data_IF_392820281349
#
_entry.id   IF_392820281349
#
_cell.length_a   1.000
_cell.length_b   1.000
_cell.length_c   1.000
_cell.angle_alpha   90.00
_cell.angle_beta   90.00
_cell.angle_gamma   90.00
#
_symmetry.space_group_name_H-M   'P 1'
#
loop_
_entity.id
_entity.type
_entity.pdbx_description
1 polymer ?
2 non-polymer ?
3 water ?
#
# COMPACT_ATOMS: atom_id res chain seq x y z
N UNK A 13 -3.15 1.85 -11.87
CA UNK A 13 -2.23 2.30 -10.83
C UNK A 13 -0.76 2.21 -11.27
N UNK A 14 -0.45 2.75 -12.45
CA UNK A 14 0.89 2.74 -13.01
C UNK A 14 1.60 4.06 -12.74
N UNK A 15 2.92 4.00 -12.61
CA UNK A 15 3.70 5.19 -12.32
C UNK A 15 3.91 6.03 -13.57
N UNK A 16 4.10 7.32 -13.34
CA UNK A 16 4.40 8.25 -14.43
C UNK A 16 5.89 8.18 -14.74
N UNK A 17 6.22 7.76 -15.96
CA UNK A 17 7.61 7.59 -16.33
C UNK A 17 8.33 6.67 -15.38
N UNK A 18 7.83 5.43 -15.24
CA UNK A 18 8.44 4.48 -14.33
C UNK A 18 9.89 4.20 -14.68
N UNK A 19 10.15 3.94 -15.96
CA UNK A 19 11.51 3.71 -16.42
C UNK A 19 12.42 4.89 -16.08
N UNK A 20 11.90 6.11 -16.19
CA UNK A 20 12.71 7.29 -15.91
C UNK A 20 12.83 7.58 -14.43
N UNK A 21 11.84 7.18 -13.63
CA UNK A 21 11.95 7.28 -12.18
C UNK A 21 13.04 6.35 -11.65
N UNK A 22 13.12 5.13 -12.21
CA UNK A 22 14.18 4.21 -11.85
C UNK A 22 15.56 4.82 -12.10
N UNK A 23 15.68 5.68 -13.10
CA UNK A 23 16.97 6.27 -13.44
C UNK A 23 17.38 7.34 -12.43
N UNK A 24 16.44 8.22 -12.08
CA UNK A 24 16.74 9.26 -11.09
C UNK A 24 17.26 8.65 -9.79
N UNK A 25 16.72 7.48 -9.41
CA UNK A 25 17.21 6.80 -8.22
C UNK A 25 18.68 6.41 -8.40
N UNK A 26 18.99 5.72 -9.50
CA UNK A 26 20.36 5.30 -9.74
C UNK A 26 21.35 6.45 -9.72
N UNK A 27 21.02 7.55 -10.40
CA UNK A 27 21.91 8.70 -10.41
C UNK A 27 22.14 9.24 -9.00
N UNK A 28 21.08 9.31 -8.19
CA UNK A 28 21.24 9.75 -6.82
C UNK A 28 22.24 8.87 -6.07
N UNK A 29 22.17 7.55 -6.30
CA UNK A 29 23.09 6.64 -5.63
C UNK A 29 24.46 6.64 -6.29
N UNK A 30 24.51 6.53 -7.61
CA UNK A 30 25.78 6.55 -8.32
C UNK A 30 26.62 7.74 -7.92
N UNK A 31 25.98 8.87 -7.59
CA UNK A 31 26.70 10.06 -7.16
C UNK A 31 27.38 9.87 -5.81
N UNK A 32 27.23 8.72 -5.16
CA UNK A 32 28.00 8.45 -3.94
C UNK A 32 29.47 8.29 -4.25
N UNK A 33 29.79 7.54 -5.31
CA UNK A 33 31.18 7.36 -5.71
C UNK A 33 31.69 8.54 -6.52
N UNK A 34 31.10 8.76 -7.69
CA UNK A 34 31.40 9.97 -8.45
C UNK A 34 30.93 11.19 -7.68
N UNK A 35 31.68 12.28 -7.79
CA UNK A 35 31.36 13.55 -7.11
C UNK A 35 31.61 13.51 -5.61
N UNK A 36 31.89 12.32 -5.06
CA UNK A 36 32.02 12.15 -3.61
C UNK A 36 30.98 12.98 -2.88
N UNK A 37 29.72 12.68 -3.18
CA UNK A 37 28.60 13.53 -2.79
C UNK A 37 28.16 13.24 -1.36
N UNK A 38 27.74 14.29 -0.67
CA UNK A 38 27.32 14.18 0.72
C UNK A 38 26.18 13.17 0.88
N UNK A 39 26.23 12.41 1.97
CA UNK A 39 25.16 11.47 2.28
C UNK A 39 23.85 12.20 2.52
N UNK A 40 23.88 13.31 3.24
CA UNK A 40 22.67 14.10 3.48
C UNK A 40 22.07 14.56 2.16
N UNK A 41 22.90 14.87 1.18
CA UNK A 41 22.39 15.32 -0.11
C UNK A 41 21.70 14.17 -0.84
N UNK A 42 22.35 13.00 -0.90
CA UNK A 42 21.80 11.87 -1.65
C UNK A 42 20.47 11.43 -1.04
N UNK A 43 20.42 11.29 0.28
CA UNK A 43 19.18 10.91 0.93
C UNK A 43 18.06 11.90 0.66
N UNK A 44 18.40 13.18 0.53
CA UNK A 44 17.36 14.19 0.33
C UNK A 44 16.77 14.10 -1.07
N UNK A 45 17.61 14.00 -2.09
CA UNK A 45 17.09 13.86 -3.44
C UNK A 45 16.39 12.53 -3.64
N UNK A 46 16.63 11.56 -2.77
CA UNK A 46 15.86 10.31 -2.80
C UNK A 46 14.45 10.53 -2.29
N UNK A 47 14.30 11.26 -1.19
CA UNK A 47 12.96 11.56 -0.69
C UNK A 47 12.22 12.50 -1.63
N UNK A 48 12.95 13.41 -2.30
CA UNK A 48 12.33 14.26 -3.30
C UNK A 48 11.88 13.44 -4.50
N UNK A 49 12.72 12.51 -4.96
CA UNK A 49 12.31 11.59 -6.01
C UNK A 49 10.99 10.93 -5.65
N UNK A 50 10.97 10.26 -4.49
CA UNK A 50 9.80 9.49 -4.09
C UNK A 50 8.60 10.41 -3.92
N UNK A 51 8.75 11.46 -3.11
CA UNK A 51 7.64 12.39 -2.91
C UNK A 51 7.14 12.92 -4.24
N UNK A 52 8.06 13.38 -5.11
CA UNK A 52 7.65 13.90 -6.41
C UNK A 52 6.95 12.83 -7.24
N UNK A 53 7.49 11.61 -7.25
CA UNK A 53 6.91 10.55 -8.06
C UNK A 53 5.51 10.17 -7.57
N UNK A 54 5.27 10.25 -6.27
CA UNK A 54 3.93 9.96 -5.75
C UNK A 54 2.92 10.94 -6.34
N UNK A 55 3.25 12.23 -6.35
CA UNK A 55 2.35 13.23 -6.91
C UNK A 55 2.18 13.02 -8.40
N UNK A 56 3.29 12.83 -9.12
CA UNK A 56 3.23 12.58 -10.56
C UNK A 56 2.32 11.40 -10.86
N UNK A 57 2.53 10.28 -10.16
CA UNK A 57 1.80 9.06 -10.47
C UNK A 57 0.33 9.18 -10.12
N UNK A 58 -0.03 10.03 -9.14
CA UNK A 58 -1.44 10.19 -8.81
C UNK A 58 -2.16 11.07 -9.82
N UNK A 59 -1.48 12.10 -10.34
CA UNK A 59 -2.00 12.80 -11.51
C UNK A 59 -2.36 11.82 -12.62
N UNK A 60 -1.48 10.85 -12.88
CA UNK A 60 -1.73 9.85 -13.90
C UNK A 60 -2.89 8.94 -13.52
N UNK A 61 -2.88 8.40 -12.30
CA UNK A 61 -3.83 7.34 -11.97
C UNK A 61 -5.23 7.88 -11.76
N UNK A 62 -5.39 9.03 -11.15
CA UNK A 62 -6.71 9.56 -10.79
C UNK A 62 -7.05 10.76 -11.65
N UNK A 63 -8.24 10.74 -12.26
CA UNK A 63 -8.63 11.91 -13.03
C UNK A 63 -8.90 13.12 -12.13
N UNK A 64 -9.58 12.91 -11.01
CA UNK A 64 -9.94 14.06 -10.18
C UNK A 64 -8.71 14.71 -9.55
N UNK A 65 -7.73 13.92 -9.13
CA UNK A 65 -6.54 14.50 -8.51
C UNK A 65 -5.77 15.35 -9.51
N UNK A 66 -5.65 14.88 -10.75
CA UNK A 66 -5.12 15.76 -11.79
C UNK A 66 -5.93 17.04 -11.87
N UNK A 67 -7.24 16.96 -11.61
CA UNK A 67 -8.07 18.17 -11.59
C UNK A 67 -7.88 19.01 -10.31
N UNK A 68 -7.45 18.38 -9.20
CA UNK A 68 -7.40 19.06 -7.90
C UNK A 68 -6.61 20.38 -7.90
N UNK A 69 -5.51 20.47 -8.62
CA UNK A 69 -4.81 21.74 -8.72
C UNK A 69 -3.70 21.95 -7.68
N UNK A 70 -2.86 22.96 -8.00
CA UNK A 70 -1.50 23.04 -7.46
C UNK A 70 -1.46 23.04 -5.92
N UNK A 71 -2.38 23.75 -5.27
CA UNK A 71 -2.28 23.86 -3.82
C UNK A 71 -2.15 22.47 -3.16
N UNK A 72 -2.98 21.52 -3.59
CA UNK A 72 -2.99 20.20 -2.98
C UNK A 72 -1.73 19.43 -3.32
N UNK A 73 -1.28 19.53 -4.58
CA UNK A 73 -0.23 18.63 -5.05
C UNK A 73 1.11 18.94 -4.39
N UNK A 74 1.40 20.21 -4.15
CA UNK A 74 2.64 20.54 -3.47
C UNK A 74 2.57 20.18 -1.99
N UNK A 75 1.38 20.25 -1.39
CA UNK A 75 1.21 19.78 -0.02
C UNK A 75 1.49 18.28 0.07
N UNK A 76 0.91 17.50 -0.86
CA UNK A 76 1.21 16.08 -0.92
C UNK A 76 2.72 15.83 -0.90
N UNK A 77 3.47 16.50 -1.79
CA UNK A 77 4.92 16.29 -1.81
C UNK A 77 5.53 16.55 -0.46
N UNK A 78 5.21 17.71 0.14
CA UNK A 78 5.72 18.03 1.47
C UNK A 78 5.40 16.93 2.46
N UNK A 79 4.11 16.57 2.57
CA UNK A 79 3.71 15.50 3.48
C UNK A 79 4.49 14.22 3.19
N UNK A 80 4.43 13.75 1.94
CA UNK A 80 5.11 12.50 1.59
C UNK A 80 6.56 12.53 2.02
N UNK A 81 7.26 13.63 1.74
CA UNK A 81 8.67 13.71 2.10
C UNK A 81 8.82 13.63 3.61
N UNK A 82 8.00 14.40 4.32
CA UNK A 82 8.05 14.40 5.79
C UNK A 82 7.82 12.99 6.33
N UNK A 83 6.79 12.31 5.82
CA UNK A 83 6.50 10.96 6.30
C UNK A 83 7.71 10.05 6.08
N UNK A 84 8.38 10.18 4.94
CA UNK A 84 9.54 9.34 4.67
C UNK A 84 10.63 9.55 5.69
N UNK A 85 10.89 10.80 6.05
CA UNK A 85 11.96 11.08 7.00
C UNK A 85 11.62 10.51 8.36
N UNK A 86 10.43 10.82 8.87
CA UNK A 86 10.06 10.32 10.18
C UNK A 86 10.06 8.79 10.20
N UNK A 87 9.62 8.18 9.10
CA UNK A 87 9.65 6.72 9.02
C UNK A 87 11.07 6.19 9.15
N UNK A 88 12.02 6.85 8.50
CA UNK A 88 13.40 6.40 8.60
C UNK A 88 13.92 6.51 10.03
N UNK A 89 13.69 7.66 10.68
CA UNK A 89 14.15 7.86 12.05
C UNK A 89 13.56 6.82 13.00
N UNK A 90 12.25 6.56 12.89
CA UNK A 90 11.63 5.57 13.75
C UNK A 90 12.18 4.17 13.49
N UNK A 91 12.72 3.92 12.30
CA UNK A 91 13.19 2.59 11.96
C UNK A 91 14.65 2.34 12.31
N UNK A 92 15.41 3.38 12.66
CA UNK A 92 16.86 3.21 12.75
C UNK A 92 17.25 2.36 13.95
N UNK A 93 16.72 2.65 15.14
CA UNK A 93 17.06 1.83 16.31
C UNK A 93 16.59 0.40 16.14
N UNK A 94 15.31 0.12 15.85
CA UNK A 94 14.90 -1.27 15.61
C UNK A 94 15.72 -1.96 14.55
N UNK A 95 16.17 -1.23 13.53
CA UNK A 95 17.01 -1.83 12.50
C UNK A 95 18.38 -2.21 13.06
N UNK A 96 19.06 -1.28 13.72
CA UNK A 96 20.33 -1.60 14.36
C UNK A 96 20.19 -2.84 15.25
N UNK A 97 19.14 -2.87 16.08
CA UNK A 97 18.94 -4.00 16.97
C UNK A 97 18.82 -5.30 16.20
N UNK A 98 18.19 -5.26 15.02
CA UNK A 98 18.10 -6.45 14.17
C UNK A 98 19.48 -6.83 13.65
N UNK A 99 20.18 -5.87 13.03
CA UNK A 99 21.50 -6.15 12.48
C UNK A 99 22.41 -6.73 13.55
N UNK A 100 22.47 -6.06 14.70
CA UNK A 100 23.34 -6.53 15.78
C UNK A 100 22.98 -7.95 16.17
N UNK A 101 21.69 -8.22 16.33
CA UNK A 101 21.26 -9.56 16.68
C UNK A 101 21.72 -10.60 15.66
N UNK A 102 21.80 -10.20 14.40
CA UNK A 102 22.10 -11.16 13.35
C UNK A 102 23.59 -11.50 13.28
N UNK A 103 24.45 -10.52 13.55
CA UNK A 103 25.89 -10.70 13.37
C UNK A 103 26.62 -10.90 14.69
N UNK A 104 25.93 -10.85 15.82
CA UNK A 104 26.60 -11.07 17.09
C UNK A 104 26.88 -12.56 17.30
N UNK A 105 28.03 -12.91 17.87
CA UNK A 105 28.30 -14.32 18.19
C UNK A 105 27.19 -14.90 19.02
N UNK A 106 26.89 -16.19 18.87
CA UNK A 106 27.59 -17.23 18.09
C UNK A 106 27.40 -17.12 16.59
N UNK A 107 26.46 -16.27 16.15
CA UNK A 107 26.16 -16.15 14.72
C UNK A 107 27.42 -15.93 13.89
N UNK A 108 28.43 -15.32 14.48
CA UNK A 108 29.70 -15.06 13.81
C UNK A 108 30.81 -15.47 14.77
N UNK A 109 31.93 -15.92 14.21
CA UNK A 109 33.13 -16.17 15.00
C UNK A 109 33.44 -14.91 15.81
N UNK A 110 33.57 -15.07 17.13
CA UNK A 110 33.73 -13.86 17.95
C UNK A 110 35.02 -13.12 17.63
N UNK A 111 36.04 -13.81 17.15
CA UNK A 111 37.17 -13.12 16.55
C UNK A 111 36.76 -12.40 15.28
N UNK A 112 35.85 -12.99 14.50
CA UNK A 112 35.37 -12.32 13.29
C UNK A 112 34.51 -11.11 13.64
N UNK A 113 33.74 -11.19 14.72
CA UNK A 113 32.96 -10.03 15.14
C UNK A 113 33.86 -8.90 15.64
N UNK A 114 34.98 -9.25 16.26
CA UNK A 114 35.98 -8.25 16.64
C UNK A 114 36.35 -7.38 15.45
N UNK A 115 36.57 -7.99 14.29
CA UNK A 115 36.81 -7.22 13.08
C UNK A 115 35.51 -6.58 12.57
N UNK A 116 34.43 -7.36 12.54
CA UNK A 116 33.22 -6.97 11.82
C UNK A 116 32.36 -5.98 12.61
N UNK A 117 32.25 -6.16 13.92
CA UNK A 117 31.36 -5.35 14.71
C UNK A 117 31.64 -3.86 14.61
N UNK A 118 32.87 -3.45 14.90
CA UNK A 118 33.19 -2.01 14.85
C UNK A 118 32.98 -1.39 13.48
N UNK A 119 33.04 -2.18 12.41
CA UNK A 119 32.80 -1.64 11.08
C UNK A 119 31.35 -1.22 10.93
N UNK A 120 30.43 -2.07 11.38
CA UNK A 120 29.01 -1.79 11.20
C UNK A 120 28.51 -0.77 12.22
N UNK A 121 29.11 -0.72 13.42
CA UNK A 121 28.72 0.34 14.36
C UNK A 121 29.10 1.71 13.80
N UNK A 122 30.29 1.81 13.21
CA UNK A 122 30.68 3.05 12.54
C UNK A 122 29.79 3.30 11.34
N UNK A 123 29.54 2.27 10.55
CA UNK A 123 28.64 2.39 9.41
C UNK A 123 27.30 2.98 9.82
N UNK A 124 26.69 2.41 10.86
CA UNK A 124 25.40 2.93 11.34
C UNK A 124 25.54 4.29 12.01
N UNK A 125 26.68 4.56 12.64
CA UNK A 125 26.88 5.85 13.29
C UNK A 125 26.91 6.98 12.28
N UNK A 126 27.41 6.73 11.07
CA UNK A 126 27.30 7.73 10.01
C UNK A 126 25.84 8.15 9.82
N UNK A 127 24.93 7.17 9.78
CA UNK A 127 23.51 7.47 9.62
C UNK A 127 22.95 8.14 10.86
N UNK A 128 23.37 7.71 12.05
CA UNK A 128 22.91 8.37 13.27
C UNK A 128 23.18 9.86 13.22
N UNK A 129 24.37 10.24 12.74
CA UNK A 129 24.77 11.65 12.78
C UNK A 129 23.97 12.49 11.80
N UNK A 130 23.72 11.95 10.59
CA UNK A 130 23.04 12.73 9.56
C UNK A 130 21.61 13.05 9.99
N UNK A 131 20.92 12.08 10.59
CA UNK A 131 19.52 12.24 10.93
C UNK A 131 19.29 12.79 12.33
N UNK A 132 20.35 13.18 13.03
CA UNK A 132 20.22 13.74 14.38
C UNK A 132 19.44 12.79 15.29
N UNK A 133 19.74 11.49 15.17
CA UNK A 133 19.19 10.46 16.04
C UNK A 133 20.35 9.64 16.56
N UNK A 134 20.97 10.05 17.67
CA UNK A 134 22.05 9.24 18.24
C UNK A 134 21.48 8.06 19.02
N UNK A 135 22.21 6.94 18.95
CA UNK A 135 21.80 5.70 19.61
C UNK A 135 23.00 5.16 20.37
N UNK A 136 22.84 4.66 21.59
CA UNK A 136 24.01 4.13 22.32
C UNK A 136 24.72 3.05 21.53
N UNK A 137 26.06 3.14 21.53
CA UNK A 137 26.88 2.07 20.95
C UNK A 137 26.84 0.80 21.79
N UNK A 138 26.14 0.81 22.93
CA UNK A 138 26.03 -0.38 23.77
C UNK A 138 25.34 -1.53 23.05
N UNK A 139 24.61 -1.24 21.98
CA UNK A 139 23.86 -2.29 21.27
C UNK A 139 24.81 -3.34 20.72
N UNK A 140 26.05 -2.96 20.42
CA UNK A 140 27.08 -3.88 19.95
C UNK A 140 27.94 -4.26 21.15
N UNK A 141 27.78 -5.49 21.64
CA UNK A 141 28.18 -5.87 22.98
C UNK A 141 28.86 -7.24 22.95
N UNK A 142 30.17 -7.27 23.22
CA UNK A 142 30.86 -8.51 23.57
C UNK A 142 30.73 -9.59 22.47
N UNK B 13 2.31 21.69 7.87
CA UNK B 13 2.54 20.32 7.42
C UNK B 13 3.05 19.42 8.55
N UNK B 14 2.18 19.16 9.52
CA UNK B 14 2.45 18.21 10.60
C UNK B 14 1.67 16.93 10.36
N UNK B 15 2.23 15.81 10.80
CA UNK B 15 1.62 14.52 10.57
C UNK B 15 0.46 14.30 11.54
N UNK B 16 -0.48 13.45 11.11
CA UNK B 16 -1.60 13.05 11.95
C UNK B 16 -1.15 11.91 12.84
N UNK B 17 -1.05 12.18 14.14
CA UNK B 17 -0.55 11.19 15.07
C UNK B 17 0.87 10.77 14.71
N UNK B 18 1.78 11.75 14.67
CA UNK B 18 3.17 11.42 14.34
C UNK B 18 3.82 10.54 15.39
N UNK B 19 3.60 10.84 16.66
CA UNK B 19 4.19 10.04 17.72
C UNK B 19 3.74 8.59 17.63
N UNK B 20 2.47 8.37 17.28
CA UNK B 20 1.92 7.02 17.15
C UNK B 20 2.36 6.36 15.85
N UNK B 21 2.64 7.15 14.80
CA UNK B 21 3.17 6.59 13.56
C UNK B 21 4.56 6.04 13.77
N UNK B 22 5.39 6.75 14.53
CA UNK B 22 6.74 6.27 14.82
C UNK B 22 6.72 4.95 15.56
N UNK B 23 5.75 4.76 16.46
CA UNK B 23 5.65 3.50 17.18
C UNK B 23 5.30 2.34 16.24
N UNK B 24 4.36 2.57 15.31
CA UNK B 24 3.96 1.52 14.38
C UNK B 24 5.14 1.04 13.53
N UNK B 25 6.06 1.95 13.18
CA UNK B 25 7.25 1.54 12.45
C UNK B 25 8.11 0.62 13.30
N UNK B 26 8.44 1.08 14.51
CA UNK B 26 9.22 0.24 15.40
C UNK B 26 8.64 -1.16 15.53
N UNK B 27 7.31 -1.23 15.74
CA UNK B 27 6.67 -2.53 15.96
C UNK B 27 6.80 -3.42 14.72
N UNK B 28 6.54 -2.87 13.53
CA UNK B 28 6.67 -3.65 12.31
C UNK B 28 8.04 -4.30 12.23
N UNK B 29 9.10 -3.54 12.56
CA UNK B 29 10.45 -4.07 12.51
C UNK B 29 10.77 -4.91 13.75
N UNK B 30 10.35 -4.44 14.92
CA UNK B 30 10.61 -5.19 16.14
C UNK B 30 10.05 -6.61 16.06
N UNK B 31 8.98 -6.81 15.28
CA UNK B 31 8.35 -8.12 15.20
C UNK B 31 9.21 -9.13 14.45
N UNK B 32 10.34 -8.70 13.87
CA UNK B 32 11.25 -9.68 13.29
C UNK B 32 11.91 -10.51 14.37
N UNK B 33 12.31 -9.87 15.46
CA UNK B 33 12.88 -10.61 16.58
C UNK B 33 11.78 -11.14 17.51
N UNK B 34 10.88 -10.27 17.94
CA UNK B 34 9.89 -10.67 18.95
C UNK B 34 8.99 -11.79 18.44
N UNK B 35 8.77 -11.85 17.13
CA UNK B 35 8.09 -12.97 16.49
C UNK B 35 8.92 -13.36 15.29
N UNK B 36 8.70 -14.57 14.79
CA UNK B 36 9.38 -14.97 13.56
C UNK B 36 8.54 -14.43 12.41
N UNK B 37 8.96 -13.30 11.86
CA UNK B 37 8.17 -12.54 10.92
C UNK B 37 8.97 -12.35 9.64
N UNK B 38 8.43 -12.86 8.53
CA UNK B 38 9.14 -12.82 7.27
C UNK B 38 9.58 -11.39 6.94
N UNK B 39 10.83 -11.25 6.53
CA UNK B 39 11.35 -10.00 5.98
C UNK B 39 10.34 -9.41 5.00
N UNK B 40 9.72 -10.27 4.20
CA UNK B 40 8.80 -9.82 3.16
C UNK B 40 7.47 -9.36 3.73
N UNK B 41 7.04 -9.93 4.87
CA UNK B 41 5.85 -9.43 5.53
C UNK B 41 6.08 -8.03 6.07
N UNK B 42 7.25 -7.81 6.66
CA UNK B 42 7.54 -6.53 7.27
C UNK B 42 7.64 -5.45 6.21
N UNK B 43 8.32 -5.75 5.09
CA UNK B 43 8.37 -4.80 4.00
C UNK B 43 6.99 -4.32 3.61
N UNK B 44 6.01 -5.23 3.60
CA UNK B 44 4.67 -4.87 3.13
C UNK B 44 3.96 -3.99 4.14
N UNK B 45 4.08 -4.30 5.43
CA UNK B 45 3.37 -3.49 6.42
C UNK B 45 4.08 -2.19 6.73
N UNK B 46 5.35 -2.08 6.38
CA UNK B 46 6.01 -0.77 6.42
C UNK B 46 5.45 0.14 5.34
N UNK B 47 5.33 -0.37 4.12
CA UNK B 47 4.76 0.43 3.04
C UNK B 47 3.31 0.79 3.34
N UNK B 48 2.56 -0.14 3.95
CA UNK B 48 1.20 0.18 4.38
C UNK B 48 1.19 1.33 5.38
N UNK B 49 2.07 1.27 6.39
CA UNK B 49 2.20 2.36 7.35
C UNK B 49 2.49 3.68 6.64
N UNK B 50 3.54 3.69 5.81
CA UNK B 50 3.94 4.93 5.15
C UNK B 50 2.82 5.43 4.25
N UNK B 51 2.30 4.56 3.38
CA UNK B 51 1.23 4.98 2.47
C UNK B 51 0.02 5.46 3.24
N UNK B 52 -0.40 4.71 4.27
CA UNK B 52 -1.52 5.13 5.11
C UNK B 52 -1.27 6.49 5.74
N UNK B 53 -0.09 6.67 6.35
CA UNK B 53 0.21 7.92 7.04
C UNK B 53 0.17 9.10 6.08
N UNK B 54 0.59 8.90 4.83
CA UNK B 54 0.55 9.98 3.85
C UNK B 54 -0.89 10.43 3.63
N UNK B 55 -1.83 9.49 3.54
CA UNK B 55 -3.23 9.87 3.35
C UNK B 55 -3.78 10.52 4.61
N UNK B 56 -3.48 9.95 5.78
CA UNK B 56 -3.93 10.55 7.03
C UNK B 56 -3.47 12.00 7.11
N UNK B 57 -2.17 12.22 6.90
CA UNK B 57 -1.60 13.53 7.10
C UNK B 57 -2.06 14.53 6.04
N UNK B 58 -2.36 14.06 4.83
CA UNK B 58 -2.84 14.97 3.81
C UNK B 58 -4.27 15.42 4.10
N UNK B 59 -5.11 14.51 4.59
CA UNK B 59 -6.43 14.91 5.05
C UNK B 59 -6.31 16.01 6.09
N UNK B 60 -5.33 15.89 6.99
CA UNK B 60 -5.14 16.90 8.03
C UNK B 60 -4.69 18.22 7.42
N UNK B 61 -3.76 18.19 6.47
CA UNK B 61 -3.12 19.42 5.99
C UNK B 61 -3.91 20.11 4.88
N UNK B 62 -4.69 19.37 4.10
CA UNK B 62 -5.50 19.95 3.02
C UNK B 62 -6.98 19.82 3.34
N UNK B 63 -7.64 20.95 3.59
CA UNK B 63 -9.09 20.96 3.58
C UNK B 63 -9.63 20.45 2.26
N UNK B 64 -8.95 20.78 1.16
CA UNK B 64 -9.44 20.42 -0.16
C UNK B 64 -9.31 18.92 -0.41
N UNK B 65 -8.23 18.31 0.08
CA UNK B 65 -8.08 16.87 -0.10
C UNK B 65 -9.11 16.12 0.72
N UNK B 66 -9.31 16.54 1.97
CA UNK B 66 -10.36 15.97 2.79
C UNK B 66 -11.71 16.07 2.09
N UNK B 67 -11.93 17.15 1.34
CA UNK B 67 -13.22 17.37 0.69
C UNK B 67 -13.53 16.31 -0.36
N UNK B 68 -12.54 15.53 -0.79
CA UNK B 68 -12.65 14.78 -2.04
C UNK B 68 -12.74 13.28 -1.81
N UNK B 69 -13.61 12.64 -2.58
CA UNK B 69 -13.33 11.39 -3.24
C UNK B 69 -12.59 10.32 -2.46
N UNK B 70 -13.22 9.68 -1.48
CA UNK B 70 -12.57 8.54 -0.84
C UNK B 70 -11.95 7.59 -1.86
N UNK B 71 -12.45 7.58 -3.09
CA UNK B 71 -11.76 6.89 -4.18
C UNK B 71 -10.35 7.42 -4.36
N UNK B 72 -10.20 8.74 -4.37
CA UNK B 72 -8.87 9.34 -4.53
C UNK B 72 -7.93 8.89 -3.43
N UNK B 73 -8.46 8.71 -2.22
CA UNK B 73 -7.61 8.43 -1.06
C UNK B 73 -7.10 7.00 -1.08
N UNK B 74 -7.96 6.05 -1.49
CA UNK B 74 -7.47 4.68 -1.67
C UNK B 74 -6.44 4.61 -2.80
N UNK B 75 -6.63 5.43 -3.84
CA UNK B 75 -5.67 5.47 -4.95
C UNK B 75 -4.34 6.06 -4.51
N UNK B 76 -4.38 7.19 -3.78
CA UNK B 76 -3.15 7.72 -3.19
C UNK B 76 -2.41 6.63 -2.42
N UNK B 77 -3.12 5.91 -1.55
CA UNK B 77 -2.51 4.81 -0.80
C UNK B 77 -1.88 3.79 -1.74
N UNK B 78 -2.65 3.32 -2.72
CA UNK B 78 -2.14 2.33 -3.65
C UNK B 78 -0.93 2.85 -4.43
N UNK B 79 -1.02 4.10 -4.89
CA UNK B 79 0.09 4.68 -5.64
C UNK B 79 1.33 4.82 -4.77
N UNK B 80 1.19 5.46 -3.61
CA UNK B 80 2.35 5.66 -2.75
C UNK B 80 3.01 4.33 -2.42
N UNK B 81 2.20 3.30 -2.13
CA UNK B 81 2.79 2.00 -1.83
C UNK B 81 3.53 1.43 -3.03
N UNK B 82 2.91 1.50 -4.20
CA UNK B 82 3.57 1.06 -5.43
C UNK B 82 4.89 1.80 -5.64
N UNK B 83 4.90 3.12 -5.37
CA UNK B 83 6.11 3.89 -5.58
C UNK B 83 7.23 3.38 -4.68
N UNK B 84 6.92 3.21 -3.38
CA UNK B 84 7.91 2.71 -2.44
C UNK B 84 8.52 1.42 -2.94
N UNK B 85 7.67 0.49 -3.37
CA UNK B 85 8.16 -0.79 -3.89
C UNK B 85 9.09 -0.55 -5.06
N UNK B 86 8.62 0.20 -6.06
CA UNK B 86 9.42 0.40 -7.26
C UNK B 86 10.69 1.18 -6.96
N UNK B 87 10.65 2.08 -5.96
CA UNK B 87 11.86 2.79 -5.56
C UNK B 87 12.91 1.82 -5.02
N UNK B 88 12.51 0.90 -4.16
CA UNK B 88 13.46 -0.05 -3.60
C UNK B 88 14.07 -0.93 -4.68
N UNK B 89 13.25 -1.42 -5.62
CA UNK B 89 13.75 -2.20 -6.73
C UNK B 89 14.74 -1.40 -7.59
N UNK B 90 14.43 -0.12 -7.82
CA UNK B 90 15.31 0.71 -8.63
C UNK B 90 16.66 0.91 -7.96
N UNK B 91 16.70 0.82 -6.63
CA UNK B 91 17.94 1.03 -5.89
C UNK B 91 18.86 -0.18 -5.92
N UNK B 92 18.37 -1.36 -6.33
CA UNK B 92 19.15 -2.57 -6.17
C UNK B 92 20.35 -2.61 -7.11
N UNK B 93 20.12 -2.44 -8.41
CA UNK B 93 21.24 -2.49 -9.36
C UNK B 93 22.30 -1.44 -9.08
N UNK B 94 21.97 -0.15 -8.96
CA UNK B 94 23.01 0.83 -8.60
C UNK B 94 23.75 0.46 -7.32
N UNK B 95 23.06 -0.14 -6.35
CA UNK B 95 23.72 -0.61 -5.13
C UNK B 95 24.74 -1.70 -5.47
N UNK B 96 24.32 -2.73 -6.19
CA UNK B 96 25.25 -3.76 -6.63
C UNK B 96 26.43 -3.14 -7.38
N UNK B 97 26.15 -2.24 -8.32
CA UNK B 97 27.24 -1.54 -9.00
C UNK B 97 28.21 -0.91 -8.01
N UNK B 98 27.69 -0.29 -6.96
CA UNK B 98 28.55 0.34 -5.95
C UNK B 98 29.35 -0.72 -5.22
N UNK B 99 28.67 -1.75 -4.71
CA UNK B 99 29.37 -2.82 -4.00
C UNK B 99 30.44 -3.42 -4.90
N UNK B 100 30.03 -3.88 -6.08
CA UNK B 100 30.98 -4.51 -6.99
C UNK B 100 32.16 -3.60 -7.25
N UNK B 101 31.91 -2.29 -7.35
CA UNK B 101 33.00 -1.36 -7.57
C UNK B 101 33.96 -1.33 -6.39
N UNK B 102 33.46 -1.61 -5.18
CA UNK B 102 34.30 -1.53 -3.99
C UNK B 102 35.15 -2.77 -3.79
N UNK B 103 34.67 -3.95 -4.20
CA UNK B 103 35.36 -5.20 -3.94
C UNK B 103 36.10 -5.72 -5.17
N UNK B 104 35.98 -5.06 -6.32
CA UNK B 104 36.64 -5.56 -7.51
C UNK B 104 38.12 -5.18 -7.51
N UNK B 105 38.98 -6.04 -8.05
CA UNK B 105 40.41 -5.71 -8.09
C UNK B 105 40.63 -4.40 -8.80
N UNK B 106 41.69 -3.66 -8.45
CA UNK B 106 42.78 -3.94 -7.51
C UNK B 106 42.42 -3.81 -6.04
N UNK B 107 41.24 -3.23 -5.73
CA UNK B 107 40.85 -3.05 -4.34
C UNK B 107 40.99 -4.34 -3.55
N UNK B 108 40.88 -5.48 -4.22
CA UNK B 108 41.06 -6.79 -3.60
C UNK B 108 41.93 -7.63 -4.51
N UNK B 109 42.78 -8.46 -3.92
CA UNK B 109 43.59 -9.41 -4.68
C UNK B 109 42.70 -10.18 -5.63
N UNK B 110 43.07 -10.22 -6.92
CA UNK B 110 42.19 -10.87 -7.89
C UNK B 110 41.98 -12.35 -7.57
N UNK B 111 42.98 -13.01 -6.97
CA UNK B 111 42.71 -14.33 -6.41
C UNK B 111 41.70 -14.25 -5.27
N UNK B 112 41.79 -13.20 -4.46
CA UNK B 112 40.84 -13.02 -3.37
C UNK B 112 39.43 -12.74 -3.90
N UNK B 113 39.33 -12.04 -5.03
CA UNK B 113 38.01 -11.78 -5.60
C UNK B 113 37.41 -13.05 -6.19
N UNK B 114 38.25 -13.94 -6.71
CA UNK B 114 37.75 -15.23 -7.17
C UNK B 114 36.89 -15.89 -6.11
N UNK B 115 37.27 -15.74 -4.85
CA UNK B 115 36.48 -16.25 -3.73
C UNK B 115 35.37 -15.29 -3.34
N UNK B 116 35.72 -14.02 -3.13
CA UNK B 116 34.79 -13.07 -2.52
C UNK B 116 33.62 -12.74 -3.43
N UNK B 117 33.88 -12.49 -4.71
CA UNK B 117 32.86 -12.04 -5.63
C UNK B 117 31.62 -12.91 -5.64
N UNK B 118 31.79 -14.21 -5.90
CA UNK B 118 30.61 -15.10 -5.92
C UNK B 118 29.83 -15.07 -4.62
N UNK B 119 30.49 -14.79 -3.50
CA UNK B 119 29.78 -14.71 -2.22
C UNK B 119 28.81 -13.53 -2.23
N UNK B 120 29.28 -12.38 -2.70
CA UNK B 120 28.45 -11.19 -2.74
C UNK B 120 27.41 -11.30 -3.85
N UNK B 121 27.83 -11.74 -5.04
CA UNK B 121 26.87 -12.00 -6.11
C UNK B 121 25.74 -12.87 -5.60
N UNK B 122 26.07 -13.96 -4.92
CA UNK B 122 25.07 -14.83 -4.32
C UNK B 122 24.22 -14.07 -3.31
N UNK B 123 24.87 -13.34 -2.40
CA UNK B 123 24.14 -12.56 -1.40
C UNK B 123 23.11 -11.66 -2.05
N UNK B 124 23.50 -10.94 -3.10
CA UNK B 124 22.59 -10.03 -3.77
C UNK B 124 21.60 -10.76 -4.65
N UNK B 125 21.96 -11.93 -5.17
CA UNK B 125 20.99 -12.72 -5.93
C UNK B 125 19.83 -13.15 -5.05
N UNK B 126 20.04 -13.27 -3.74
CA UNK B 126 18.93 -13.51 -2.83
C UNK B 126 18.02 -12.28 -2.76
N UNK B 127 18.61 -11.09 -2.65
CA UNK B 127 17.81 -9.87 -2.65
C UNK B 127 17.08 -9.71 -3.98
N UNK B 128 17.77 -9.99 -5.08
CA UNK B 128 17.13 -9.90 -6.40
C UNK B 128 15.88 -10.75 -6.47
N UNK B 129 15.89 -11.92 -5.84
CA UNK B 129 14.75 -12.82 -5.90
C UNK B 129 13.67 -12.43 -4.90
N UNK B 130 14.06 -11.98 -3.71
CA UNK B 130 13.07 -11.53 -2.74
C UNK B 130 12.32 -10.31 -3.27
N UNK B 131 13.03 -9.36 -3.88
CA UNK B 131 12.44 -8.16 -4.44
C UNK B 131 11.95 -8.33 -5.87
N UNK B 132 12.13 -9.50 -6.47
CA UNK B 132 11.61 -9.78 -7.80
C UNK B 132 12.13 -8.77 -8.83
N UNK B 133 13.40 -8.42 -8.71
CA UNK B 133 14.11 -7.61 -9.71
C UNK B 133 15.39 -8.34 -10.05
N UNK B 134 15.32 -9.35 -10.93
CA UNK B 134 16.56 -10.03 -11.34
C UNK B 134 17.45 -9.09 -12.12
N UNK B 135 18.75 -9.18 -11.84
CA UNK B 135 19.74 -8.30 -12.44
C UNK B 135 20.87 -9.15 -12.99
N UNK B 136 21.45 -8.81 -14.14
CA UNK B 136 22.54 -9.62 -14.69
C UNK B 136 23.61 -9.90 -13.66
N UNK B 137 24.13 -11.13 -13.68
CA UNK B 137 25.30 -11.46 -12.88
C UNK B 137 26.61 -10.96 -13.50
N UNK B 138 26.53 -10.22 -14.61
CA UNK B 138 27.73 -9.71 -15.26
C UNK B 138 28.35 -8.55 -14.50
N UNK B 139 27.58 -7.89 -13.62
CA UNK B 139 28.12 -6.76 -12.88
C UNK B 139 29.40 -7.15 -12.16
N UNK B 140 29.50 -8.42 -11.76
CA UNK B 140 30.63 -8.91 -10.97
C UNK B 140 31.70 -9.59 -11.82
N UNK B 141 31.65 -9.44 -13.14
CA UNK B 141 32.51 -10.25 -14.01
C UNK B 141 33.98 -9.91 -13.85
N UNK B 142 34.31 -8.61 -13.88
CA UNK B 142 35.71 -8.18 -13.82
C UNK B 142 36.46 -8.55 -15.10
N UNK C 13 -25.21 12.61 11.50
CA UNK C 13 -26.10 13.75 11.36
C UNK C 13 -26.14 14.28 9.92
N UNK C 14 -25.03 14.84 9.44
CA UNK C 14 -24.96 15.47 8.13
C UNK C 14 -24.02 14.71 7.21
N UNK C 15 -24.47 14.46 5.98
CA UNK C 15 -23.64 13.75 5.01
C UNK C 15 -22.58 14.68 4.43
N UNK C 16 -21.59 14.06 3.77
CA UNK C 16 -20.49 14.77 3.13
C UNK C 16 -20.79 14.84 1.63
N UNK C 17 -21.06 16.04 1.13
CA UNK C 17 -21.38 16.22 -0.27
C UNK C 17 -22.66 15.48 -0.65
N UNK C 18 -23.76 15.81 0.01
CA UNK C 18 -25.00 15.10 -0.25
C UNK C 18 -25.55 15.34 -1.65
N UNK C 19 -25.51 16.60 -2.10
CA UNK C 19 -25.97 16.90 -3.46
C UNK C 19 -25.13 16.17 -4.50
N UNK C 20 -23.83 16.07 -4.28
CA UNK C 20 -22.94 15.36 -5.19
C UNK C 20 -22.99 13.85 -4.99
N UNK C 21 -23.38 13.39 -3.80
CA UNK C 21 -23.61 11.96 -3.59
C UNK C 21 -24.90 11.50 -4.27
N UNK C 22 -25.91 12.36 -4.31
CA UNK C 22 -27.14 12.02 -5.05
C UNK C 22 -26.86 11.90 -6.54
N UNK C 23 -25.98 12.76 -7.08
CA UNK C 23 -25.64 12.67 -8.49
C UNK C 23 -24.98 11.33 -8.80
N UNK C 24 -24.01 10.94 -7.97
CA UNK C 24 -23.30 9.68 -8.19
C UNK C 24 -24.29 8.51 -8.25
N UNK C 25 -25.34 8.55 -7.44
CA UNK C 25 -26.36 7.51 -7.50
C UNK C 25 -27.08 7.56 -8.84
N UNK C 26 -27.59 8.74 -9.20
CA UNK C 26 -28.31 8.88 -10.45
C UNK C 26 -27.51 8.42 -11.65
N UNK C 27 -26.22 8.78 -11.70
CA UNK C 27 -25.37 8.32 -12.79
C UNK C 27 -25.26 6.80 -12.81
N UNK C 28 -25.16 6.17 -11.63
CA UNK C 28 -25.07 4.73 -11.58
C UNK C 28 -26.31 4.07 -12.18
N UNK C 29 -27.49 4.60 -11.86
CA UNK C 29 -28.72 4.02 -12.37
C UNK C 29 -28.96 4.41 -13.82
N UNK C 30 -28.67 5.65 -14.17
CA UNK C 30 -28.83 6.08 -15.56
C UNK C 30 -27.89 5.35 -16.51
N UNK C 31 -26.78 4.79 -16.00
CA UNK C 31 -25.89 3.98 -16.84
C UNK C 31 -26.55 2.69 -17.30
N UNK C 32 -27.72 2.36 -16.74
CA UNK C 32 -28.50 1.24 -17.26
C UNK C 32 -28.98 1.51 -18.68
N UNK C 33 -29.45 2.73 -18.94
CA UNK C 33 -29.90 3.12 -20.27
C UNK C 33 -28.76 3.67 -21.14
N UNK C 34 -27.98 4.62 -20.61
CA UNK C 34 -27.03 5.34 -21.44
C UNK C 34 -25.89 4.44 -21.90
N UNK C 35 -25.21 3.77 -20.96
CA UNK C 35 -24.11 2.87 -21.28
C UNK C 35 -24.55 1.41 -21.37
N UNK C 36 -25.85 1.13 -21.24
CA UNK C 36 -26.35 -0.23 -21.23
C UNK C 36 -25.49 -1.10 -20.31
N UNK C 37 -25.45 -0.70 -19.05
CA UNK C 37 -24.55 -1.30 -18.08
C UNK C 37 -25.19 -2.51 -17.42
N UNK C 38 -24.36 -3.53 -17.17
CA UNK C 38 -24.82 -4.75 -16.54
C UNK C 38 -25.50 -4.45 -15.21
N UNK C 39 -26.49 -5.27 -14.86
CA UNK C 39 -27.21 -5.08 -13.61
C UNK C 39 -26.30 -5.34 -12.40
N UNK C 40 -25.37 -6.29 -12.50
CA UNK C 40 -24.43 -6.49 -11.41
C UNK C 40 -23.39 -5.37 -11.36
N UNK C 41 -23.03 -4.80 -12.51
CA UNK C 41 -22.13 -3.66 -12.52
C UNK C 41 -22.76 -2.47 -11.81
N UNK C 42 -24.04 -2.20 -12.12
CA UNK C 42 -24.72 -1.06 -11.50
C UNK C 42 -24.83 -1.27 -10.00
N UNK C 43 -25.16 -2.49 -9.57
CA UNK C 43 -25.28 -2.76 -8.15
C UNK C 43 -23.97 -2.58 -7.40
N UNK C 44 -22.86 -2.88 -8.05
CA UNK C 44 -21.57 -2.77 -7.38
C UNK C 44 -21.18 -1.31 -7.16
N UNK C 45 -21.33 -0.48 -8.18
CA UNK C 45 -21.00 0.93 -8.00
C UNK C 45 -22.02 1.67 -7.14
N UNK C 46 -23.18 1.07 -6.89
CA UNK C 46 -24.09 1.62 -5.88
C UNK C 46 -23.59 1.30 -4.48
N UNK C 47 -23.26 0.04 -4.23
CA UNK C 47 -22.68 -0.33 -2.94
C UNK C 47 -21.40 0.45 -2.67
N UNK C 48 -20.56 0.62 -3.70
CA UNK C 48 -19.33 1.40 -3.53
C UNK C 48 -19.64 2.83 -3.14
N UNK C 49 -20.66 3.43 -3.76
CA UNK C 49 -21.06 4.78 -3.39
C UNK C 49 -21.51 4.85 -1.94
N UNK C 50 -22.38 3.94 -1.54
CA UNK C 50 -22.86 3.89 -0.16
C UNK C 50 -21.69 3.69 0.80
N UNK C 51 -20.87 2.67 0.54
CA UNK C 51 -19.74 2.40 1.43
C UNK C 51 -18.83 3.62 1.52
N UNK C 52 -18.45 4.20 0.38
CA UNK C 52 -17.60 5.38 0.39
C UNK C 52 -18.25 6.53 1.14
N UNK C 53 -19.56 6.73 0.92
CA UNK C 53 -20.23 7.87 1.54
C UNK C 53 -20.33 7.70 3.06
N UNK C 54 -20.32 6.46 3.55
CA UNK C 54 -20.35 6.25 4.99
C UNK C 54 -19.03 6.67 5.62
N UNK C 55 -17.92 6.26 5.03
CA UNK C 55 -16.61 6.68 5.52
C UNK C 55 -16.48 8.19 5.45
N UNK C 56 -16.85 8.77 4.30
CA UNK C 56 -16.76 10.22 4.13
C UNK C 56 -17.56 10.94 5.20
N UNK C 57 -18.81 10.51 5.41
CA UNK C 57 -19.70 11.22 6.30
C UNK C 57 -19.39 10.99 7.77
N UNK C 58 -18.77 9.86 8.12
CA UNK C 58 -18.39 9.66 9.52
C UNK C 58 -17.22 10.53 9.90
N UNK C 59 -16.26 10.68 8.98
CA UNK C 59 -15.19 11.66 9.19
C UNK C 59 -15.77 13.03 9.46
N UNK C 60 -16.87 13.36 8.80
CA UNK C 60 -17.50 14.66 8.97
C UNK C 60 -18.26 14.76 10.29
N UNK C 61 -18.92 13.68 10.72
CA UNK C 61 -19.74 13.74 11.94
C UNK C 61 -18.90 13.77 13.21
N UNK C 62 -17.77 13.05 13.23
CA UNK C 62 -16.93 13.02 14.42
C UNK C 62 -15.49 13.38 14.10
N UNK C 63 -14.92 14.30 14.89
CA UNK C 63 -13.53 14.66 14.61
C UNK C 63 -12.59 13.51 14.93
N UNK C 64 -12.81 12.79 16.03
CA UNK C 64 -11.87 11.74 16.38
C UNK C 64 -11.85 10.60 15.36
N UNK C 65 -12.99 10.23 14.77
CA UNK C 65 -12.90 9.20 13.75
C UNK C 65 -12.01 9.67 12.61
N UNK C 66 -12.15 10.93 12.21
CA UNK C 66 -11.29 11.49 11.19
C UNK C 66 -9.82 11.41 11.61
N UNK C 67 -9.52 11.75 12.85
CA UNK C 67 -8.13 11.82 13.32
C UNK C 67 -7.43 10.47 13.32
N UNK C 68 -8.10 9.37 12.99
CA UNK C 68 -7.55 8.05 13.20
C UNK C 68 -7.22 7.34 11.88
N UNK C 69 -6.15 6.57 11.90
CA UNK C 69 -6.10 5.28 11.26
C UNK C 69 -6.72 5.15 9.88
N UNK C 70 -6.11 5.70 8.83
CA UNK C 70 -6.65 5.45 7.50
C UNK C 70 -6.89 3.97 7.23
N UNK C 71 -6.16 3.08 7.90
CA UNK C 71 -6.48 1.65 7.84
C UNK C 71 -7.93 1.40 8.22
N UNK C 72 -8.41 2.05 9.29
CA UNK C 72 -9.79 1.90 9.73
C UNK C 72 -10.75 2.36 8.63
N UNK C 73 -10.35 3.40 7.90
CA UNK C 73 -11.24 3.97 6.89
C UNK C 73 -11.46 2.99 5.75
N UNK C 74 -10.38 2.33 5.29
CA UNK C 74 -10.54 1.37 4.20
C UNK C 74 -11.21 0.10 4.67
N UNK C 75 -11.10 -0.22 5.96
CA UNK C 75 -11.82 -1.36 6.52
C UNK C 75 -13.30 -1.06 6.64
N UNK C 76 -13.65 0.11 7.15
CA UNK C 76 -15.06 0.51 7.20
C UNK C 76 -15.71 0.38 5.81
N UNK C 77 -15.01 0.78 4.75
CA UNK C 77 -15.58 0.63 3.42
C UNK C 77 -15.77 -0.84 3.08
N UNK C 78 -14.74 -1.66 3.29
CA UNK C 78 -14.87 -3.09 3.08
C UNK C 78 -16.06 -3.64 3.85
N UNK C 79 -16.07 -3.42 5.16
CA UNK C 79 -17.15 -3.93 6.00
C UNK C 79 -18.50 -3.45 5.49
N UNK C 80 -18.67 -2.14 5.32
CA UNK C 80 -19.93 -1.60 4.86
C UNK C 80 -20.38 -2.26 3.56
N UNK C 81 -19.45 -2.40 2.61
CA UNK C 81 -19.83 -3.00 1.34
C UNK C 81 -20.23 -4.46 1.51
N UNK C 82 -19.46 -5.21 2.30
CA UNK C 82 -19.79 -6.62 2.51
C UNK C 82 -21.16 -6.78 3.15
N UNK C 83 -21.47 -5.96 4.15
CA UNK C 83 -22.79 -6.03 4.78
C UNK C 83 -23.89 -5.83 3.74
N UNK C 84 -23.72 -4.84 2.88
CA UNK C 84 -24.70 -4.62 1.81
C UNK C 84 -24.87 -5.88 0.98
N UNK C 85 -23.76 -6.57 0.68
CA UNK C 85 -23.84 -7.76 -0.15
C UNK C 85 -24.50 -8.89 0.61
N UNK C 86 -24.04 -9.16 1.83
CA UNK C 86 -24.63 -10.25 2.60
C UNK C 86 -26.07 -9.96 2.95
N UNK C 87 -26.43 -8.67 3.08
CA UNK C 87 -27.83 -8.33 3.28
C UNK C 87 -28.66 -8.74 2.08
N UNK C 88 -28.20 -8.41 0.87
CA UNK C 88 -28.95 -8.75 -0.34
C UNK C 88 -29.11 -10.25 -0.49
N UNK C 89 -28.04 -11.01 -0.23
CA UNK C 89 -28.13 -12.47 -0.30
C UNK C 89 -29.10 -13.01 0.74
N UNK C 90 -29.06 -12.46 1.95
CA UNK C 90 -29.97 -12.90 3.00
C UNK C 90 -31.41 -12.55 2.67
N UNK C 91 -31.63 -11.60 1.78
CA UNK C 91 -32.98 -11.21 1.41
C UNK C 91 -33.59 -12.10 0.34
N UNK C 92 -32.77 -12.93 -0.32
CA UNK C 92 -33.24 -13.59 -1.54
C UNK C 92 -34.25 -14.69 -1.23
N UNK C 93 -33.90 -15.61 -0.33
CA UNK C 93 -34.83 -16.69 -0.01
C UNK C 93 -36.10 -16.16 0.62
N UNK C 94 -36.05 -15.31 1.65
CA UNK C 94 -37.31 -14.74 2.15
C UNK C 94 -38.13 -14.09 1.06
N UNK C 95 -37.50 -13.43 0.10
CA UNK C 95 -38.22 -12.81 -1.01
C UNK C 95 -38.93 -13.86 -1.86
N UNK C 96 -38.17 -14.85 -2.35
CA UNK C 96 -38.77 -15.95 -3.12
C UNK C 96 -39.97 -16.54 -2.40
N UNK C 97 -39.83 -16.81 -1.10
CA UNK C 97 -40.94 -17.35 -0.33
C UNK C 97 -42.15 -16.43 -0.38
N UNK C 98 -41.91 -15.12 -0.37
CA UNK C 98 -43.02 -14.17 -0.47
C UNK C 98 -43.63 -14.21 -1.88
N UNK C 99 -42.78 -14.24 -2.90
CA UNK C 99 -43.27 -14.23 -4.27
C UNK C 99 -44.06 -15.50 -4.57
N UNK C 100 -43.53 -16.65 -4.17
CA UNK C 100 -44.22 -17.91 -4.43
C UNK C 100 -45.52 -18.00 -3.64
N UNK C 101 -45.53 -17.50 -2.41
CA UNK C 101 -46.76 -17.46 -1.66
C UNK C 101 -47.80 -16.58 -2.35
N UNK C 102 -47.35 -15.54 -3.02
CA UNK C 102 -48.28 -14.57 -3.62
C UNK C 102 -48.93 -15.14 -4.87
N UNK C 103 -48.13 -15.74 -5.76
CA UNK C 103 -48.63 -16.15 -7.07
C UNK C 103 -49.17 -17.58 -7.10
N UNK C 104 -49.00 -18.33 -6.02
CA UNK C 104 -49.55 -19.67 -6.01
C UNK C 104 -51.08 -19.61 -5.99
N UNK C 105 -51.76 -20.49 -6.72
CA UNK C 105 -53.22 -20.52 -6.67
C UNK C 105 -53.70 -20.65 -5.24
N UNK C 106 -54.92 -20.19 -4.94
CA UNK C 106 -55.96 -19.57 -5.77
C UNK C 106 -55.65 -18.15 -6.21
N UNK C 107 -54.60 -17.56 -5.65
CA UNK C 107 -54.26 -16.18 -5.99
C UNK C 107 -54.21 -15.96 -7.49
N UNK C 108 -53.85 -17.00 -8.24
CA UNK C 108 -53.74 -16.93 -9.69
C UNK C 108 -54.48 -18.11 -10.28
N UNK C 109 -55.08 -17.88 -11.45
CA UNK C 109 -55.73 -18.97 -12.19
C UNK C 109 -54.80 -20.19 -12.19
N UNK C 110 -55.38 -21.36 -11.98
CA UNK C 110 -54.58 -22.58 -11.93
C UNK C 110 -53.78 -22.77 -13.22
N UNK C 111 -54.44 -22.67 -14.37
CA UNK C 111 -53.74 -22.71 -15.65
C UNK C 111 -52.69 -21.60 -15.72
N UNK C 112 -53.02 -20.41 -15.24
CA UNK C 112 -52.08 -19.29 -15.33
C UNK C 112 -50.80 -19.58 -14.58
N UNK C 113 -50.89 -20.24 -13.42
CA UNK C 113 -49.68 -20.57 -12.68
C UNK C 113 -48.89 -21.68 -13.33
N UNK C 114 -49.53 -22.53 -14.13
CA UNK C 114 -48.79 -23.52 -14.91
C UNK C 114 -47.80 -22.84 -15.85
N UNK C 115 -48.22 -21.74 -16.47
CA UNK C 115 -47.35 -20.99 -17.37
C UNK C 115 -46.43 -20.05 -16.61
N UNK C 116 -46.93 -19.44 -15.53
CA UNK C 116 -46.21 -18.36 -14.86
C UNK C 116 -45.16 -18.89 -13.90
N UNK C 117 -45.47 -19.92 -13.14
CA UNK C 117 -44.58 -20.44 -12.13
C UNK C 117 -43.21 -20.80 -12.66
N UNK C 118 -43.16 -21.57 -13.76
CA UNK C 118 -41.85 -21.92 -14.32
C UNK C 118 -41.04 -20.70 -14.72
N UNK C 119 -41.69 -19.67 -15.26
CA UNK C 119 -40.98 -18.48 -15.69
C UNK C 119 -40.36 -17.76 -14.50
N UNK C 120 -41.10 -17.67 -13.39
CA UNK C 120 -40.60 -16.96 -12.22
C UNK C 120 -39.47 -17.74 -11.55
N UNK C 121 -39.62 -19.06 -11.43
CA UNK C 121 -38.55 -19.84 -10.79
C UNK C 121 -37.25 -19.68 -11.57
N UNK C 122 -37.34 -19.64 -12.90
CA UNK C 122 -36.17 -19.41 -13.72
C UNK C 122 -35.59 -18.02 -13.48
N UNK C 123 -36.47 -17.00 -13.43
CA UNK C 123 -36.00 -15.64 -13.18
C UNK C 123 -35.21 -15.57 -11.87
N UNK C 124 -35.72 -16.18 -10.81
CA UNK C 124 -35.02 -16.14 -9.54
C UNK C 124 -33.80 -17.05 -9.53
N UNK C 125 -33.81 -18.11 -10.34
CA UNK C 125 -32.61 -18.95 -10.45
C UNK C 125 -31.46 -18.18 -11.06
N UNK C 126 -31.74 -17.25 -11.98
CA UNK C 126 -30.68 -16.36 -12.48
C UNK C 126 -30.09 -15.55 -11.33
N UNK C 127 -30.94 -14.93 -10.52
CA UNK C 127 -30.47 -14.17 -9.37
C UNK C 127 -29.69 -15.08 -8.43
N UNK C 128 -30.20 -16.29 -8.18
CA UNK C 128 -29.52 -17.25 -7.32
C UNK C 128 -28.09 -17.50 -7.80
N UNK C 129 -27.89 -17.51 -9.11
CA UNK C 129 -26.58 -17.83 -9.67
C UNK C 129 -25.63 -16.64 -9.57
N UNK C 130 -26.12 -15.42 -9.74
CA UNK C 130 -25.26 -14.24 -9.66
C UNK C 130 -24.73 -14.07 -8.24
N UNK C 131 -25.53 -14.38 -7.24
CA UNK C 131 -25.15 -14.22 -5.85
C UNK C 131 -24.57 -15.49 -5.23
N UNK C 132 -24.37 -16.53 -6.04
CA UNK C 132 -23.83 -17.79 -5.54
C UNK C 132 -24.58 -18.22 -4.27
N UNK C 133 -25.89 -17.95 -4.26
CA UNK C 133 -26.78 -18.35 -3.17
C UNK C 133 -27.88 -19.20 -3.78
N UNK C 134 -27.64 -20.50 -3.96
CA UNK C 134 -28.66 -21.37 -4.55
C UNK C 134 -29.73 -21.75 -3.55
N UNK C 135 -30.93 -21.94 -4.06
CA UNK C 135 -32.09 -22.26 -3.24
C UNK C 135 -32.89 -23.38 -3.91
N UNK C 136 -33.43 -24.33 -3.15
CA UNK C 136 -34.24 -25.39 -3.76
C UNK C 136 -35.37 -24.80 -4.61
N UNK C 137 -35.66 -25.46 -5.71
CA UNK C 137 -36.83 -25.12 -6.51
C UNK C 137 -38.11 -25.74 -5.95
N UNK C 138 -38.03 -26.45 -4.83
CA UNK C 138 -39.22 -27.02 -4.20
C UNK C 138 -40.20 -25.94 -3.78
N UNK C 139 -39.75 -24.69 -3.67
CA UNK C 139 -40.60 -23.61 -3.19
C UNK C 139 -41.74 -23.35 -4.17
N UNK C 140 -41.55 -23.64 -5.45
CA UNK C 140 -42.57 -23.44 -6.48
C UNK C 140 -43.22 -24.80 -6.75
N UNK C 141 -44.43 -24.99 -6.24
CA UNK C 141 -45.01 -26.32 -6.11
C UNK C 141 -46.51 -26.28 -6.34
N UNK C 142 -46.97 -27.03 -7.35
CA UNK C 142 -48.38 -27.39 -7.51
C UNK C 142 -49.36 -26.22 -7.46
#
# INVERSE_FOLDING_TARGET
MGLRGKSGSTASSSLEGGSEFSERIGNSLSSFLSESASLEVIGNELADNIANEIVSSLQKDSASFLQSGFDVKTQLKATAKKVLVEALKAALEPTEKIVASTIKPPRVSEDAYFLLGPVVKTLFNKVEDVLHKPIPDTIWEYESKGSLEEEEAEDEFSDELLDLEHHHHHH
MGLRGKSGSTASSSLEGGSEFSERIGNSLSSFLSESASLEVIGNELADNIANEIVSSLQKDSASFLQSGFDVKTQLKATAKKVLVEALKAALEPTEKIVASTIKPPRVSEDAYFLLGPVVKTLFNKVEDVLHKPIPDTIWEYESKGSLEEEEAEDEFSDELLDLEHHHHHH
MGLRGKSGSTASSSLEGGSEFSERIGNSLSSFLSESASLEVIGNELADNIANEIVSSLQKDSASFLQSGFDVKTQLKATAKKVLVEALKAALEPTEKIVASTIKPPRVSEDAYFLLGPVVKTLFNKVEDVLHKPIPDTIWEYESKGSLEEEEAEDEFSDELLDLEHHHHHH
#
